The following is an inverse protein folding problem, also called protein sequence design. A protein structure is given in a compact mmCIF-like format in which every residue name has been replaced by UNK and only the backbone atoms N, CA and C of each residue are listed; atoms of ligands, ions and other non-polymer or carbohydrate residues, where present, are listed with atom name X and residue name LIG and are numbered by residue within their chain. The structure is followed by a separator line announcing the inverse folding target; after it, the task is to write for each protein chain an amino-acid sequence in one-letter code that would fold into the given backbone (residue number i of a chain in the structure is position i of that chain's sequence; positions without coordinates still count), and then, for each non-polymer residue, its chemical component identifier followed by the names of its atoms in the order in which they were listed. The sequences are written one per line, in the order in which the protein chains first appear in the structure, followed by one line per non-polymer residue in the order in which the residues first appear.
data_IF_877243171121
#
_entry.id   IF_877243171121
#
_cell.length_a   1.000
_cell.length_b   1.000
_cell.length_c   1.000
_cell.angle_alpha   90.00
_cell.angle_beta   90.00
_cell.angle_gamma   90.00
#
_symmetry.space_group_name_H-M   'P 1'
#
loop_
_entity.id
_entity.type
_entity.pdbx_description
1 polymer ?
#
# COMPACT_ATOMS: atom_id res chain seq x y z
N UNK A 1 2.60 -22.68 -20.47
CA UNK A 1 2.49 -21.30 -20.59
C UNK A 1 1.40 -20.91 -21.10
N UNK A 2 0.34 -20.56 -20.21
CA UNK A 2 -0.92 -19.80 -19.72
C UNK A 2 -0.57 -18.65 -20.67
N UNK A 3 -1.19 -18.34 -21.81
CA UNK A 3 -0.90 -16.80 -22.63
C UNK A 3 -2.34 -16.22 -21.86
N UNK A 4 -2.11 -15.24 -20.93
CA UNK A 4 -3.25 -14.31 -20.49
C UNK A 4 -3.15 -13.43 -21.46
N UNK A 5 -4.22 -12.87 -21.88
CA UNK A 5 -4.70 -11.61 -22.54
C UNK A 5 -4.32 -10.57 -21.85
N UNK A 6 -3.35 -9.79 -22.75
CA UNK A 6 -2.74 -8.50 -22.21
C UNK A 6 -3.78 -7.16 -20.91
N UNK A 7 -5.08 -7.12 -21.51
CA UNK A 7 -6.03 -6.87 -20.92
C UNK A 7 -6.15 -7.36 -19.50
N UNK A 8 -5.99 -8.96 -19.61
CA UNK A 8 -6.14 -9.31 -18.33
C UNK A 8 -5.37 -9.48 -17.16
N UNK A 9 -4.13 -9.56 -17.86
CA UNK A 9 -2.69 -8.94 -16.88
C UNK A 9 -3.27 -7.85 -16.25
N UNK A 10 -3.44 -6.99 -17.12
CA UNK A 10 -3.47 -5.33 -16.61
C UNK A 10 -4.49 -5.74 -15.21
N UNK A 11 -5.76 -6.52 -15.50
CA UNK A 11 -6.71 -6.41 -14.53
C UNK A 11 -6.52 -7.17 -13.25
N UNK A 12 -5.81 -7.80 -13.71
CA UNK A 12 -4.93 -8.73 -12.49
C UNK A 12 -3.55 -7.77 -11.19
N UNK A 13 -3.39 -7.06 -12.26
CA UNK A 13 -2.34 -6.13 -11.34
C UNK A 13 -2.97 -5.03 -10.95
N UNK A 14 -4.12 -4.66 -11.25
CA UNK A 14 -5.00 -3.85 -10.76
C UNK A 14 -5.83 -4.42 -9.52
N UNK A 15 -6.06 -5.63 -9.52
CA UNK A 15 -6.58 -6.42 -8.16
C UNK A 15 -5.84 -6.18 -7.26
N UNK A 16 -4.90 -7.05 -7.95
CA UNK A 16 -3.28 -7.27 -6.78
C UNK A 16 -3.34 -5.65 -6.44
N UNK A 17 -3.03 -4.71 -6.36
CA UNK A 17 -3.04 -3.46 -6.27
C UNK A 17 -4.13 -3.03 -5.01
N UNK A 18 -5.46 -3.11 -5.37
CA UNK A 18 -6.57 -3.31 -4.23
C UNK A 18 -6.60 -3.69 -3.35
N UNK A 19 -6.15 -5.31 -3.66
CA UNK A 19 -5.54 -6.41 -2.21
C UNK A 19 -4.87 -5.84 -1.42
N UNK A 20 -3.60 -5.20 -1.89
CA UNK A 20 -2.60 -4.50 -1.40
C UNK A 20 -3.12 -3.51 0.04
N UNK A 21 -3.82 -2.10 -1.06
CA UNK A 21 -4.21 -1.58 -0.63
C UNK A 21 -5.63 -1.95 0.64
N UNK A 22 -6.44 -2.61 0.58
CA UNK A 22 -7.58 -3.04 1.41
C UNK A 22 -6.82 -4.25 2.57
N UNK A 23 -5.81 -4.53 2.32
CA UNK A 23 -4.87 -5.17 3.62
C UNK A 23 -4.08 -4.37 4.87
N UNK A 24 -4.07 -3.43 3.76
CA UNK A 24 -3.24 -2.76 4.75
C UNK A 24 -4.00 -1.73 5.38
N UNK A 25 -4.88 -1.06 5.00
CA UNK A 25 -5.87 -0.12 5.59
C UNK A 25 -6.93 -0.89 6.52
N UNK A 26 -7.05 -2.39 6.67
CA UNK A 26 -7.60 -3.10 7.42
C UNK A 26 -6.87 -3.35 8.60
N UNK A 27 -5.41 -3.19 8.60
CA UNK A 27 -4.65 -3.49 9.61
C UNK A 27 -4.60 -1.77 10.75
N UNK A 28 -4.50 -0.92 9.98
CA UNK A 28 -4.38 0.43 10.22
C UNK A 28 -5.66 0.55 11.29
N UNK A 29 -6.78 0.26 9.93
CA UNK A 29 -8.42 0.19 11.48
C UNK A 29 -8.16 -0.33 12.44
N UNK A 30 -7.75 -1.52 12.33
CA UNK A 30 -7.80 -2.33 13.51
C UNK A 30 -6.79 -1.55 14.77
N UNK A 31 -5.61 -1.08 14.51
CA UNK A 31 -4.98 -0.71 15.54
C UNK A 31 -5.27 0.96 15.99
N UNK A 32 -5.94 1.37 15.28
CA UNK A 32 -7.10 2.30 15.74
C UNK A 32 -8.24 2.48 16.47
N UNK A 33 -8.56 1.40 16.20
CA UNK A 33 -10.00 1.02 16.87
C UNK A 33 -9.21 0.37 18.35
N UNK A 34 -8.17 -0.29 18.24
CA UNK A 34 -7.27 -0.67 19.93
C UNK A 34 -7.15 0.01 20.61
N UNK A 35 -7.40 1.76 19.68
CA UNK A 35 -7.01 2.85 21.20
C UNK A 35 -7.83 3.10 21.48
N UNK A 36 -9.30 3.26 20.62
CA UNK A 36 -10.32 3.88 20.74
C UNK A 36 -11.45 3.64 21.70
N UNK A 37 -11.90 2.27 21.69
CA UNK A 37 -12.82 1.92 22.45
C UNK A 37 -13.13 0.36 22.00
N UNK A 38 -14.02 -0.46 22.88
CA UNK A 38 -14.03 -1.96 22.50
C UNK A 38 -14.73 -2.77 22.08
N UNK A 39 -15.87 -1.34 21.48
CA UNK A 39 -17.36 -1.73 20.54
C UNK A 39 -16.68 -2.09 19.37
N UNK A 40 -16.83 -3.40 18.52
CA UNK A 40 -17.18 -4.01 17.34
C UNK A 40 -16.12 -4.80 17.29
N UNK A 41 -15.98 -5.74 18.05
CA UNK A 41 -14.74 -6.80 17.46
C UNK A 41 -15.74 -8.32 16.58
N UNK A 42 -14.95 -7.65 14.95
CA UNK A 42 -16.13 -8.25 14.14
C UNK A 42 -14.69 -9.44 14.01
N UNK A 43 -13.29 -9.41 14.28
CA UNK A 43 -12.74 -10.79 14.27
C UNK A 43 -12.07 -10.11 15.16
N UNK A 44 -10.84 -11.08 15.63
CA UNK A 44 -10.02 -11.33 16.70
C UNK A 44 -8.65 -10.43 15.99
N UNK A 45 -8.35 -9.61 16.83
CA UNK A 45 -6.90 -9.02 16.19
C UNK A 45 -5.72 -10.20 15.30
N UNK A 46 -5.33 -11.44 15.75
CA UNK A 46 -4.89 -12.63 15.43
C UNK A 46 -5.59 -12.36 13.90
N UNK A 47 -7.06 -13.08 13.80
CA UNK A 47 -7.38 -13.37 12.55
C UNK A 47 -7.17 -11.99 11.79
N UNK A 48 -7.20 -11.06 11.87
CA UNK A 48 -7.45 -9.94 11.37
C UNK A 48 -5.78 -9.48 10.75
N UNK A 49 -4.82 -9.62 11.66
CA UNK A 49 -3.25 -9.98 10.86
C UNK A 49 -3.29 -10.89 10.10
N UNK A 50 -4.16 -11.95 10.11
CA UNK A 50 -3.69 -13.03 9.54
C UNK A 50 -4.37 -12.99 8.28
N UNK A 51 -5.75 -12.29 7.92
CA UNK A 51 -6.09 -12.20 6.68
C UNK A 51 -5.76 -10.73 5.71
N UNK A 52 -4.70 -10.11 6.84
CA UNK A 52 -4.04 -8.75 6.58
C UNK A 52 -2.80 -9.42 5.84
N UNK A 53 -1.84 -10.48 6.24
CA UNK A 53 -0.79 -11.00 5.89
C UNK A 53 -1.24 -12.08 4.05
N UNK A 54 -2.20 -12.26 4.10
CA UNK A 54 -3.20 -13.05 3.23
C UNK A 54 -3.04 -11.96 1.80
N UNK A 55 -3.87 -10.76 2.42
CA UNK A 55 -4.33 -9.81 1.32
C UNK A 55 -3.20 -9.23 0.85
N UNK A 56 -2.38 -8.74 1.56
CA UNK A 56 -1.27 -8.39 0.77
C UNK A 56 -0.36 -9.22 -0.04
N UNK A 57 0.23 -10.36 0.71
CA UNK A 57 0.48 -11.33 0.18
C UNK A 57 0.30 -11.69 -1.18
N UNK A 58 -1.05 -12.14 -1.64
CA UNK A 58 -1.36 -12.25 -2.65
C UNK A 58 -1.54 -10.84 -3.84
N UNK A 59 -1.87 -10.00 -3.02
CA UNK A 59 -1.91 -8.96 -4.24
C UNK A 59 -0.51 -8.65 -4.54
N UNK A 60 0.11 -8.60 -3.90
CA UNK A 60 2.04 -8.00 -3.95
C UNK A 60 2.32 -8.97 -5.20
N UNK A 61 1.93 -10.75 -5.04
CA UNK A 61 2.08 -11.53 -5.85
C UNK A 61 1.49 -11.22 -7.32
N UNK A 62 0.52 -11.21 -7.32
CA UNK A 62 -0.84 -10.41 -8.15
C UNK A 62 0.36 -9.68 -9.16
N UNK A 63 0.59 -8.61 -8.58
CA UNK A 63 1.08 -6.94 -9.57
C UNK A 63 2.70 -7.46 -9.53
N UNK A 64 3.14 -8.55 -8.88
CA UNK A 64 4.99 -8.73 -9.35
C UNK A 64 4.80 -9.39 -10.46
N UNK A 65 4.01 -10.89 -10.54
CA UNK A 65 3.62 -11.55 -11.73
C UNK A 65 3.17 -11.05 -13.15
N UNK A 66 2.33 -10.11 -12.77
CA UNK A 66 1.98 -9.13 -13.76
C UNK A 66 1.82 -7.93 -14.49
N UNK A 67 3.27 -7.61 -13.84
CA UNK A 67 3.41 -5.94 -14.42
C UNK A 67 4.46 -5.62 -14.38
N UNK A 68 4.90 -5.15 -12.60
CA UNK A 68 6.49 -4.80 -12.14
C UNK A 68 6.61 -5.25 -10.90
N UNK A 69 8.15 -5.60 -10.21
CA UNK A 69 8.17 -5.37 -8.51
C UNK A 69 8.32 -3.81 -8.02
N UNK A 70 8.31 -2.65 -8.92
CA UNK A 70 8.26 -1.39 -8.48
C UNK A 70 6.97 -1.14 -8.36
N UNK A 71 6.03 -2.05 -8.82
CA UNK A 71 4.40 -1.38 -8.75
C UNK A 71 3.93 -1.89 -7.23
N UNK A 72 4.23 -3.04 -7.11
CA UNK A 72 4.06 -3.41 -6.18
C UNK A 72 4.94 -3.44 -4.83
N UNK A 73 6.12 -2.91 -4.70
CA UNK A 73 6.63 -2.26 -4.13
C UNK A 73 6.15 -0.64 -4.04
N UNK A 74 6.14 0.06 -4.86
CA UNK A 74 4.96 1.95 -4.46
C UNK A 74 4.20 1.14 -4.01
N UNK A 75 3.41 0.44 -4.48
CA UNK A 75 1.43 0.70 -4.13
C UNK A 75 1.69 0.17 -2.28
N UNK A 76 2.81 -1.02 -2.26
CA UNK A 76 2.91 -1.30 -0.50
C UNK A 76 3.37 -0.02 0.16
N UNK A 77 3.99 0.64 0.27
CA UNK A 77 4.51 2.08 0.69
C UNK A 77 3.61 2.96 0.67
N UNK A 78 3.01 2.88 -0.46
CA UNK A 78 1.86 4.34 -0.70
C UNK A 78 0.69 3.94 -0.08
N UNK A 79 -0.08 2.69 0.39
CA UNK A 79 -1.16 2.07 0.62
C UNK A 79 -0.50 2.22 2.53
N UNK A 80 0.77 2.00 2.93
CA UNK A 80 1.30 2.28 4.44
C UNK A 80 1.63 3.70 4.78
N UNK A 81 2.06 4.13 3.96
CA UNK A 81 1.84 5.94 3.79
C UNK A 81 0.55 6.64 4.64
N UNK A 82 -0.41 6.08 3.50
CA UNK A 82 -1.72 6.59 3.64
C UNK A 82 -2.27 6.46 5.05
N UNK A 83 -1.82 5.24 5.42
CA UNK A 83 -2.70 4.26 6.69
C UNK A 83 -1.95 5.05 7.71
N UNK A 84 -0.96 5.24 8.14
CA UNK A 84 -0.24 6.18 8.94
C UNK A 84 -0.81 7.64 8.85
N UNK A 85 -0.90 8.21 7.93
CA UNK A 85 -1.44 9.54 7.67
C UNK A 85 -2.64 9.70 8.86
N UNK A 86 -3.26 8.62 8.06
CA UNK A 86 -4.77 8.17 8.63
C UNK A 86 -5.07 7.75 10.62
N UNK A 87 -3.98 7.28 11.09
CA UNK A 87 -3.48 7.04 12.26
C UNK A 87 -2.92 8.34 12.70
N UNK A 88 -2.25 9.01 11.88
CA UNK A 88 -2.02 10.50 13.03
C UNK A 88 -2.84 11.49 12.77
N UNK A 89 -3.97 11.33 12.17
CA UNK A 89 -4.91 12.31 12.66
C UNK A 89 -5.66 11.83 13.44
N UNK A 90 -5.71 11.39 14.29
CA UNK A 90 -6.62 10.66 15.50
C UNK A 90 -6.14 11.58 16.68
N UNK A 91 -7.10 12.45 17.24
CA UNK A 91 -6.87 13.50 18.21
C UNK A 91 -7.22 12.94 19.74
N UNK A 92 -6.29 13.33 20.40
CA UNK A 92 -5.85 13.01 21.68
C UNK A 92 -5.78 13.92 22.77
N UNK A 93 -6.25 13.46 24.04
CA UNK A 93 -6.34 14.54 25.08
C UNK A 93 -5.08 14.48 25.84
N UNK A 94 -4.47 13.09 25.51
CA UNK A 94 -3.31 12.81 26.29
C UNK A 94 -1.74 13.28 25.29
N UNK A 95 -1.07 14.16 26.02
CA UNK A 95 0.37 15.16 25.28
C UNK A 95 1.02 13.57 24.88
N UNK A 96 1.43 12.77 25.35
CA UNK A 96 2.47 11.65 24.82
C UNK A 96 1.69 10.98 23.89
N UNK A 97 0.17 10.43 24.13
CA UNK A 97 0.25 9.73 22.50
C UNK A 97 0.03 10.79 21.48
N UNK A 98 -0.20 11.95 21.30
CA UNK A 98 -0.51 13.13 20.65
C UNK A 98 0.78 13.68 20.08
N UNK A 99 2.27 13.61 20.85
CA UNK A 99 3.47 13.40 20.36
C UNK A 99 4.17 12.38 19.66
N UNK A 100 3.00 10.80 19.93
CA UNK A 100 3.25 9.47 18.92
C UNK A 100 2.68 10.10 17.55
N UNK A 101 1.42 9.99 17.08
CA UNK A 101 0.48 10.13 16.41
C UNK A 101 0.81 11.50 15.48
N UNK A 102 1.58 12.34 15.85
CA UNK A 102 1.97 13.44 15.03
C UNK A 102 3.67 12.71 14.02
N UNK A 103 4.37 11.77 14.68
CA UNK A 103 5.46 11.46 14.18
C UNK A 103 4.84 10.06 13.18
N UNK A 104 3.78 9.46 13.66
CA UNK A 104 3.07 8.85 12.71
C UNK A 104 2.81 9.56 11.03
N UNK A 105 1.98 10.35 11.21
CA UNK A 105 1.46 11.45 9.90
C UNK A 105 3.30 11.72 9.54
N UNK A 106 4.14 12.44 9.89
CA UNK A 106 5.57 12.65 9.17
C UNK A 106 6.02 11.57 8.77
N UNK A 107 5.36 10.51 9.00
CA UNK A 107 6.49 9.12 8.73
C UNK A 107 5.38 8.59 7.28
N UNK A 108 4.55 8.71 7.25
CA UNK A 108 3.24 8.25 6.52
C UNK A 108 3.34 9.10 5.11
N UNK A 109 3.82 10.15 5.28
CA UNK A 109 3.89 11.46 4.43
C UNK A 109 5.48 11.04 3.61
N UNK A 110 6.80 10.59 4.02
CA UNK A 110 7.52 10.16 3.80
C UNK A 110 7.22 9.10 2.79
N UNK A 111 6.89 7.81 2.96
CA UNK A 111 5.95 6.83 2.30
C UNK A 111 5.40 6.83 1.50
N UNK A 112 3.89 7.81 1.50
CA UNK A 112 3.53 8.53 0.21
C UNK A 112 4.39 9.03 -0.68
N UNK A 113 5.69 9.78 -0.47
CA UNK A 113 6.59 10.13 -1.42
C UNK A 113 7.13 9.33 -2.16
N UNK A 114 7.87 8.07 -1.04
CA UNK A 114 8.62 6.85 -1.74
C UNK A 114 7.49 6.38 -2.98
N UNK A 115 6.35 6.05 -2.74
CA UNK A 115 5.13 5.16 -2.78
C UNK A 115 5.27 6.06 -4.14
N UNK A 116 4.53 6.94 -4.29
CA UNK A 116 3.92 7.79 -5.77
C UNK A 116 5.64 7.67 -6.47
N UNK A 117 6.36 8.02 -6.31
CA UNK A 117 7.66 7.85 -6.95
C UNK A 117 7.95 6.87 -7.79
N UNK A 118 7.70 5.86 -6.91
CA UNK A 118 8.30 4.27 -7.66
C UNK A 118 6.63 3.93 -8.82
N UNK A 119 5.55 4.54 -8.15
CA UNK A 119 4.49 3.84 -9.43
C UNK A 119 4.72 4.89 -10.14
N UNK A 120 4.95 6.20 -10.53
CA UNK A 120 5.21 6.72 -11.42
C UNK A 120 6.53 6.59 -12.68
N UNK A 121 7.43 6.00 -11.47
CA UNK A 121 8.51 5.41 -12.66
C UNK A 121 7.98 4.33 -12.92
N UNK A 122 7.39 3.61 -12.41
CA UNK A 122 6.75 2.22 -13.15
C UNK A 122 5.61 2.41 -14.24
N UNK A 123 5.22 3.47 -14.14
CA UNK A 123 4.03 3.81 -15.15
C UNK A 123 4.49 4.74 -16.23
N UNK A 124 5.48 5.34 -16.54
CA UNK A 124 6.47 6.39 -16.99
C UNK A 124 7.77 6.70 -17.51
N UNK A 125 8.88 6.24 -16.23
CA UNK A 125 10.09 6.21 -16.31
C UNK A 125 10.67 5.11 -17.57
N UNK A 126 10.00 3.66 -17.24
CA UNK A 126 10.49 2.95 -18.40
C UNK A 126 10.15 3.66 -20.22
N UNK A 127 9.25 3.81 -20.40
CA UNK A 127 8.96 4.63 -22.10
C UNK A 127 10.09 5.78 -22.26
N UNK A 128 10.21 7.17 -21.38
CA UNK A 128 11.78 7.78 -21.14
C UNK A 128 13.05 7.01 -21.83
N UNK A 129 13.36 6.04 -20.83
CA UNK A 129 14.72 5.35 -20.82
C UNK A 129 14.66 4.49 -22.57
N UNK A 130 13.46 3.93 -23.03
CA UNK A 130 13.67 3.51 -23.80
C UNK A 130 13.54 4.07 -25.10
N UNK A 131 12.92 5.42 -25.29
CA UNK A 131 12.91 6.92 -26.00
C UNK A 131 14.51 7.37 -26.44
N UNK A 132 14.83 7.46 -24.80
CA UNK A 132 16.12 8.22 -25.09
C UNK A 132 17.36 7.15 -25.79
N UNK A 133 17.03 5.88 -25.47
CA UNK A 133 18.00 4.90 -26.41
C UNK A 133 17.49 5.14 -28.04
N UNK A 134 16.13 4.91 -28.55
CA UNK A 134 16.58 4.91 -29.84
C UNK A 134 16.83 5.85 -30.76
N UNK A 135 17.08 7.64 -30.01
CA UNK A 135 17.54 8.46 -30.38
C UNK A 135 18.85 8.71 -30.42
N UNK A 136 19.72 8.20 -29.92
CA UNK A 136 21.15 7.63 -29.84
C UNK A 136 21.95 6.26 -30.62
N UNK A 137 20.89 5.79 -31.59
CA UNK A 137 21.21 4.90 -32.64
C UNK A 137 20.98 5.69 -33.86
#
# INVERSE_FOLDING_TARGET
MWKASKELKHNLAILGVILIFAGIMCMDLTVARIGIAPMGRLFSPTITFILVFILVGIGYFLVLFFHSFTLAVGSALLAFGIGRIILGEVSTEDPFLGYYYSHFKKVGYLYLYIGTSLILYSLFGRDLISSNNSNNQ
#
